data_IF_247279718551
#
_entry.id   IF_247279718551
#
_cell.length_a   1.000
_cell.length_b   1.000
_cell.length_c   1.000
_cell.angle_alpha   90.00
_cell.angle_beta   90.00
_cell.angle_gamma   90.00
#
_symmetry.space_group_name_H-M   'P 1'
#
loop_
_entity.id
_entity.type
_entity.pdbx_description
1 polymer ?
#
# COMPACT_ATOMS: atom_id res chain seq x y z
N UNK A 1 6.48 22.66 21.65
CA UNK A 1 5.13 23.57 22.40
C UNK A 1 4.05 23.61 21.50
N UNK A 2 2.94 23.06 21.75
CA UNK A 2 1.79 23.54 21.08
C UNK A 2 1.52 24.76 21.72
N UNK A 3 1.39 25.80 20.35
CA UNK A 3 0.98 27.36 20.61
C UNK A 3 -0.22 27.07 21.44
N UNK A 4 -1.40 26.05 21.42
CA UNK A 4 -2.90 25.73 21.60
C UNK A 4 -2.80 24.96 22.20
N UNK A 5 -2.25 24.26 23.44
CA UNK A 5 -2.61 23.14 24.23
C UNK A 5 -1.89 22.66 25.36
N UNK A 6 -2.57 22.40 26.27
CA UNK A 6 -1.65 22.30 27.43
C UNK A 6 -1.10 20.94 27.90
N UNK A 7 -0.95 20.40 26.80
CA UNK A 7 0.21 19.03 26.25
C UNK A 7 1.24 19.05 26.83
N UNK A 8 1.85 18.04 27.79
CA UNK A 8 2.98 17.92 28.58
C UNK A 8 4.27 17.24 27.25
N UNK A 9 5.26 17.53 27.62
CA UNK A 9 6.27 16.96 26.23
C UNK A 9 6.35 15.23 26.37
N UNK A 10 5.89 14.68 27.98
CA UNK A 10 5.85 13.70 28.11
C UNK A 10 4.38 13.07 27.64
N UNK A 11 3.40 13.64 27.39
CA UNK A 11 1.86 12.66 27.10
C UNK A 11 2.70 13.44 25.36
N UNK A 12 3.08 14.05 25.01
CA UNK A 12 3.29 13.99 23.19
C UNK A 12 4.05 12.69 22.88
N UNK A 13 4.93 12.74 23.57
CA UNK A 13 5.91 11.67 23.20
C UNK A 13 5.33 10.14 23.63
N UNK A 14 4.63 9.86 24.20
CA UNK A 14 4.57 8.42 25.33
C UNK A 14 3.08 8.05 24.34
N UNK A 15 2.23 8.48 23.85
CA UNK A 15 1.27 8.02 23.12
C UNK A 15 0.45 6.96 24.37
N UNK A 16 0.65 7.34 25.24
CA UNK A 16 0.01 6.57 26.13
C UNK A 16 0.08 7.32 27.55
N UNK A 17 -1.10 7.22 28.73
CA UNK A 17 -1.21 8.14 29.86
C UNK A 17 -1.68 6.99 30.97
N UNK A 18 -0.70 7.13 32.29
CA UNK A 18 -1.13 6.13 33.28
C UNK A 18 -1.96 7.01 34.07
N UNK A 19 -2.80 6.08 34.66
CA UNK A 19 -3.35 7.05 36.03
C UNK A 19 -3.30 5.93 37.44
N UNK A 20 -3.62 6.12 38.79
CA UNK A 20 -3.45 5.65 39.79
C UNK A 20 -5.07 5.61 40.09
N UNK A 21 -5.91 4.53 40.16
CA UNK A 21 -7.16 4.44 40.66
C UNK A 21 -7.08 4.78 42.20
N UNK A 22 -8.09 5.79 42.48
CA UNK A 22 -8.49 5.88 44.29
C UNK A 22 -9.55 5.51 44.87
N UNK A 23 -10.08 3.59 44.15
CA UNK A 23 -11.16 2.70 44.02
C UNK A 23 -12.36 3.50 44.47
N UNK A 24 -12.76 4.87 43.84
CA UNK A 24 -14.08 5.72 44.63
C UNK A 24 -14.61 6.12 42.94
N UNK A 25 -13.24 6.57 42.07
CA UNK A 25 -13.39 7.15 40.58
C UNK A 25 -13.42 6.17 39.67
N UNK A 26 -14.21 6.11 38.48
CA UNK A 26 -14.12 5.18 37.45
C UNK A 26 -13.72 6.56 36.19
N UNK A 27 -13.96 8.04 36.08
CA UNK A 27 -13.89 8.75 35.15
C UNK A 27 -12.02 9.41 35.36
N UNK A 28 -11.58 9.46 34.29
CA UNK A 28 -10.39 9.76 33.85
C UNK A 28 -9.98 10.77 33.07
N UNK A 29 -9.34 11.78 32.90
CA UNK A 29 -9.54 12.81 32.03
C UNK A 29 -8.11 12.80 31.31
N UNK A 30 -8.53 12.25 29.89
CA UNK A 30 -7.53 12.22 28.82
C UNK A 30 -6.35 13.61 28.52
N UNK A 31 -5.64 13.65 28.48
CA UNK A 31 -4.57 15.23 27.75
C UNK A 31 -4.35 14.54 26.59
N UNK A 32 -4.42 13.64 25.76
CA UNK A 32 -3.84 14.05 24.58
C UNK A 32 -3.89 14.93 23.54
N UNK A 33 -3.19 15.04 22.37
CA UNK A 33 -3.50 16.38 21.38
C UNK A 33 -4.64 16.17 20.65
N UNK A 34 -5.01 14.99 20.40
CA UNK A 34 -6.39 15.08 19.37
C UNK A 34 -6.99 13.46 20.39
N UNK A 35 -8.23 14.14 20.58
CA UNK A 35 -9.41 13.41 21.51
C UNK A 35 -9.47 12.07 20.51
N UNK A 36 -9.05 10.74 21.42
CA UNK A 36 -9.38 10.03 20.24
C UNK A 36 -10.76 9.37 20.42
N UNK A 37 -11.14 8.30 19.98
CA UNK A 37 -12.69 7.37 19.74
C UNK A 37 -11.87 6.37 20.58
N UNK A 38 -12.84 5.82 21.07
CA UNK A 38 -13.30 4.37 21.85
C UNK A 38 -12.29 3.23 20.56
N UNK A 39 -12.41 3.44 19.28
CA UNK A 39 -11.92 2.57 18.72
C UNK A 39 -10.23 2.44 18.48
N UNK A 40 -10.13 3.85 18.48
CA UNK A 40 -8.45 4.21 18.60
C UNK A 40 -7.90 3.87 19.66
N UNK A 41 -8.02 3.33 21.06
CA UNK A 41 -7.58 3.60 21.96
C UNK A 41 -7.65 2.09 23.09
N UNK A 42 -6.43 1.30 23.51
CA UNK A 42 -6.27 0.02 24.21
C UNK A 42 -6.21 0.57 25.89
N UNK A 43 -7.26 -0.08 26.81
CA UNK A 43 -7.09 0.30 28.17
C UNK A 43 -6.44 -0.93 28.68
N UNK A 44 -5.39 -0.59 29.33
CA UNK A 44 -5.08 -2.16 30.78
C UNK A 44 -5.35 -1.43 32.04
N UNK A 45 -5.90 -2.33 32.82
CA UNK A 45 -5.54 -2.01 34.15
C UNK A 45 -4.67 -3.65 34.86
N UNK A 46 -4.07 -2.64 35.39
CA UNK A 46 -2.62 -3.70 35.85
C UNK A 46 -2.04 -4.64 35.16
N UNK A 47 -2.04 -4.29 33.82
CA UNK A 47 -1.06 -4.79 32.87
C UNK A 47 -2.64 -5.86 31.75
N UNK A 48 -3.59 -6.16 32.58
CA UNK A 48 -4.78 -6.94 31.38
C UNK A 48 -5.41 -6.02 31.10
N UNK A 49 -5.95 -6.42 29.57
CA UNK A 49 -6.23 -5.56 28.42
C UNK A 49 -8.29 -5.48 28.87
N UNK A 50 -8.96 -4.47 29.08
CA UNK A 50 -10.08 -3.98 28.97
C UNK A 50 -11.00 -3.99 28.29
N UNK A 51 -12.08 -4.39 27.36
CA UNK A 51 -13.05 -3.78 26.18
C UNK A 51 -14.19 -2.87 27.06
N UNK A 52 -14.22 -3.18 28.09
CA UNK A 52 -15.35 -2.52 29.01
C UNK A 52 -15.30 -1.13 29.24
N UNK A 53 -15.25 -0.02 28.44
CA UNK A 53 -14.87 1.03 28.35
C UNK A 53 -15.57 2.25 27.80
N UNK A 54 -16.00 3.46 28.17
CA UNK A 54 -16.63 4.59 27.33
C UNK A 54 -15.23 5.78 27.27
N UNK A 55 -15.70 6.46 26.12
CA UNK A 55 -15.09 7.32 25.93
C UNK A 55 -15.85 8.50 25.42
N UNK A 56 -15.81 9.87 26.70
CA UNK A 56 -16.63 10.92 26.28
C UNK A 56 -15.95 12.25 26.10
N UNK A 57 -15.84 12.92 24.60
CA UNK A 57 -14.80 14.05 24.94
C UNK A 57 -13.46 13.80 25.35
N UNK A 58 -13.01 14.51 26.52
CA UNK A 58 -11.72 13.94 27.24
C UNK A 58 -11.83 13.21 28.04
N UNK A 59 -12.60 12.11 28.46
CA UNK A 59 -13.28 11.61 29.82
C UNK A 59 -13.54 10.26 29.27
N UNK A 60 -12.41 9.31 29.61
CA UNK A 60 -12.77 7.89 29.85
C UNK A 60 -13.08 7.12 31.25
N UNK A 61 -14.63 6.82 30.91
CA UNK A 61 -14.86 6.13 31.69
C UNK A 61 -14.61 4.74 31.88
N UNK A 62 -14.07 4.10 32.75
CA UNK A 62 -14.07 3.03 33.30
C UNK A 62 -15.31 1.73 33.91
N UNK A 63 -16.10 0.86 33.11
CA UNK A 63 -16.91 0.24 33.65
C UNK A 63 -16.69 -1.11 34.48
N UNK A 64 -16.06 -1.71 34.47
CA UNK A 64 -15.60 -2.24 35.70
C UNK A 64 -14.74 -1.74 37.13
N UNK A 65 -15.42 -2.35 38.07
CA UNK A 65 -14.97 -1.89 39.68
C UNK A 65 -13.23 -2.05 39.85
N UNK A 66 -13.00 -0.86 39.82
CA UNK A 66 -11.69 -0.74 40.17
C UNK A 66 -11.35 -0.52 42.05
N UNK A 67 -9.97 -1.07 41.92
CA UNK A 67 -9.98 -0.92 43.54
C UNK A 67 -8.71 -0.15 43.34
N UNK A 68 -8.15 0.34 45.06
CA UNK A 68 -7.74 1.45 45.06
C UNK A 68 -5.92 1.17 44.79
N UNK A 69 -5.09 1.52 44.08
CA UNK A 69 -4.09 1.36 43.85
C UNK A 69 -4.01 0.56 42.02
N UNK A 70 -5.03 0.56 42.06
CA UNK A 70 -4.60 0.00 40.20
C UNK A 70 -3.84 0.70 38.87
N UNK A 71 -3.58 0.47 38.53
CA UNK A 71 -2.46 0.90 37.54
C UNK A 71 -3.41 0.95 36.56
N UNK A 72 -3.59 2.11 36.02
CA UNK A 72 -4.86 2.28 34.15
C UNK A 72 -3.97 2.56 33.43
N UNK A 73 -3.80 2.24 32.00
CA UNK A 73 -2.79 2.90 31.19
C UNK A 73 -3.66 2.88 29.95
N UNK A 74 -3.57 3.52 29.57
CA UNK A 74 -4.93 4.31 28.23
C UNK A 74 -3.65 4.20 27.20
N UNK A 75 -3.47 3.19 25.96
CA UNK A 75 -2.50 3.40 24.99
C UNK A 75 -3.13 3.91 23.56
N UNK A 76 -3.29 5.03 22.87
CA UNK A 76 -2.94 4.81 21.76
C UNK A 76 -2.59 3.56 21.01
N UNK A 77 -3.87 3.33 20.22
CA UNK A 77 -3.79 2.05 18.95
C UNK A 77 -2.91 2.71 17.63
N UNK A 78 -2.95 3.72 17.34
CA UNK A 78 -2.39 4.64 16.18
C UNK A 78 -1.62 5.48 16.61
N UNK A 79 0.14 4.89 17.39
CA UNK A 79 0.94 5.54 17.77
C UNK A 79 1.61 6.85 16.46
N UNK A 80 0.42 7.86 16.63
CA UNK A 80 0.90 8.64 15.39
C UNK A 80 2.16 9.43 15.58
N UNK A 81 3.29 8.80 16.73
CA UNK A 81 4.27 9.47 16.48
C UNK A 81 5.10 9.45 15.21
N UNK A 82 5.17 10.20 14.61
CA UNK A 82 5.79 10.37 12.96
C UNK A 82 4.96 10.55 12.28
N UNK A 83 3.68 10.22 12.64
CA UNK A 83 2.30 10.75 11.34
C UNK A 83 2.84 12.02 11.31
N UNK A 84 3.12 12.96 12.30
CA UNK A 84 3.41 14.49 12.05
C UNK A 84 3.99 14.83 10.43
N UNK A 85 4.32 13.98 9.61
CA UNK A 85 5.28 14.25 8.56
C UNK A 85 3.83 13.71 7.79
N UNK A 86 2.74 13.67 7.93
CA UNK A 86 1.87 13.26 6.74
C UNK A 86 0.15 14.11 7.25
N UNK A 87 -0.25 14.48 6.37
CA UNK A 87 -1.74 15.25 6.29
C UNK A 87 -2.66 14.50 5.45
N UNK A 88 -3.51 14.21 6.26
CA UNK A 88 -4.99 13.55 6.00
C UNK A 88 -5.21 14.63 4.75
N UNK A 89 -5.96 13.59 3.56
CA UNK A 89 -6.30 14.29 2.25
C UNK A 89 -7.69 15.19 2.64
N UNK A 90 -8.42 14.89 3.78
CA UNK A 90 -9.22 15.46 4.62
C UNK A 90 -9.21 17.02 4.95
N UNK A 91 -8.24 16.41 5.99
CA UNK A 91 -7.54 18.42 6.28
C UNK A 91 -6.87 19.00 5.24
N UNK A 92 -6.28 18.60 4.17
CA UNK A 92 -5.53 19.09 2.73
C UNK A 92 -7.26 19.85 2.17
N UNK A 93 -8.05 18.86 2.21
CA UNK A 93 -9.34 19.47 1.21
C UNK A 93 -9.87 20.51 2.36
N UNK A 94 -9.61 20.83 3.41
CA UNK A 94 -10.73 21.79 4.77
C UNK A 94 -9.44 22.57 4.66
N UNK A 95 -8.37 22.40 4.85
CA UNK A 95 -7.61 23.96 4.60
C UNK A 95 -7.53 24.81 3.08
N UNK A 96 -7.68 23.74 2.34
CA UNK A 96 -7.66 24.26 0.67
C UNK A 96 -9.05 25.44 0.99
N UNK A 97 -10.28 24.52 1.14
CA UNK A 97 -11.72 25.62 1.41
C UNK A 97 -10.95 26.62 2.23
N UNK A 98 -10.58 26.84 3.32
CA UNK A 98 -10.45 27.87 4.19
C UNK A 98 -9.29 28.94 3.50
N UNK A 99 -8.09 28.65 2.94
CA UNK A 99 -6.74 29.46 2.48
C UNK A 99 -7.66 29.99 1.07
N UNK A 100 -7.98 29.28 0.26
CA UNK A 100 -8.40 29.75 -1.42
C UNK A 100 -9.21 29.94 -1.66
N UNK A 101 -10.86 29.47 -0.85
CA UNK A 101 -12.22 29.87 -1.33
C UNK A 101 -12.30 30.54 -0.53
N UNK A 102 -13.82 31.88 -1.02
CA UNK A 102 -14.27 32.81 -0.07
C UNK A 102 -14.55 34.05 -0.73
N UNK A 103 -15.19 34.96 0.26
CA UNK A 103 -15.48 36.57 -0.76
C UNK A 103 -13.96 37.01 -0.87
N UNK A 104 -13.72 37.84 -1.99
CA UNK A 104 -12.56 38.71 -2.23
C UNK A 104 -11.70 37.99 -2.55
N UNK A 105 -11.86 36.56 -2.59
CA UNK A 105 -10.52 35.52 -3.05
C UNK A 105 -10.70 35.14 -4.81
N UNK A 106 -9.59 34.60 -5.31
CA UNK A 106 -9.69 34.26 -7.13
C UNK A 106 -11.25 33.19 -7.09
N UNK A 107 -10.95 32.61 -6.08
CA UNK A 107 -11.95 31.66 -6.29
C UNK A 107 -13.22 31.66 -4.90
N UNK A 108 -14.19 32.03 -5.56
CA UNK A 108 -15.24 32.79 -4.50
C UNK A 108 -16.08 31.71 -4.42
N UNK A 109 -16.48 30.80 -4.96
CA UNK A 109 -17.51 29.48 -5.19
C UNK A 109 -16.65 28.53 -5.73
N UNK A 110 -16.81 27.37 -4.76
CA UNK A 110 -16.75 25.94 -5.28
C UNK A 110 -17.13 24.61 -4.48
N UNK A 111 -17.46 24.08 -4.90
CA UNK A 111 -18.24 22.39 -4.62
C UNK A 111 -17.05 21.92 -3.53
N UNK A 112 -17.09 21.09 -2.59
CA UNK A 112 -16.33 20.75 -1.93
C UNK A 112 -16.15 19.43 -2.59
N UNK A 113 -17.08 18.84 -3.20
CA UNK A 113 -16.75 16.94 -4.46
C UNK A 113 -15.57 17.50 -5.05
N UNK A 114 -15.87 18.86 -5.87
CA UNK A 114 -14.75 18.98 -6.65
C UNK A 114 -13.60 19.23 -6.23
N UNK A 115 -13.23 19.94 -5.63
CA UNK A 115 -11.89 19.94 -4.75
C UNK A 115 -11.51 18.56 -4.33
N UNK A 116 -12.67 17.52 -3.57
CA UNK A 116 -12.71 16.41 -3.39
C UNK A 116 -11.72 15.65 -4.47
N UNK A 117 -12.46 15.69 -5.56
CA UNK A 117 -11.74 15.36 -6.86
C UNK A 117 -10.68 15.29 -7.17
N UNK A 118 -10.66 16.72 -7.52
CA UNK A 118 -8.64 17.27 -7.89
C UNK A 118 -8.19 17.05 -6.85
N UNK A 119 -8.22 16.61 -5.50
CA UNK A 119 -7.54 16.32 -4.66
C UNK A 119 -6.49 14.73 -4.97
N UNK A 120 -7.79 14.03 -4.69
CA UNK A 120 -7.37 12.53 -5.12
C UNK A 120 -7.16 12.14 -6.70
N UNK A 121 -7.37 13.05 -7.80
CA UNK A 121 -6.47 13.13 -8.71
C UNK A 121 -5.09 13.44 -9.02
N UNK A 122 -4.90 14.34 -7.74
CA UNK A 122 -3.52 15.02 -7.51
C UNK A 122 -2.84 14.10 -7.29
N UNK A 123 -3.24 12.94 -5.41
CA UNK A 123 -2.70 11.94 -5.34
C UNK A 123 -2.14 10.94 -5.88
N UNK A 124 -2.57 10.78 -6.75
CA UNK A 124 -2.51 9.81 -7.86
C UNK A 124 -1.43 9.90 -8.77
N UNK A 125 -1.44 10.98 -9.24
CA UNK A 125 -0.75 11.79 -10.05
C UNK A 125 0.90 11.79 -9.48
N UNK A 126 0.80 12.21 -7.98
CA UNK A 126 1.86 12.16 -6.91
C UNK A 126 2.63 10.85 -6.98
N UNK A 127 1.66 9.69 -6.64
CA UNK A 127 1.89 8.68 -6.20
C UNK A 127 2.57 7.77 -7.92
N UNK A 128 2.35 7.98 -8.79
CA UNK A 128 2.86 7.50 -10.05
C UNK A 128 4.25 7.72 -9.93
N UNK A 129 4.70 9.64 -9.92
CA UNK A 129 5.48 9.95 -10.26
C UNK A 129 6.67 10.45 -8.82
N UNK A 130 6.28 10.05 -7.82
CA UNK A 130 6.82 10.80 -6.57
C UNK A 130 7.08 10.15 -5.18
N UNK A 131 5.51 10.08 -5.21
CA UNK A 131 5.13 9.10 -3.72
C UNK A 131 5.47 7.92 -3.56
N UNK A 132 6.19 7.23 -4.63
CA UNK A 132 6.07 5.71 -4.57
C UNK A 132 5.44 5.08 -3.42
N UNK A 133 4.21 5.11 -3.03
CA UNK A 133 3.33 4.30 -1.77
C UNK A 133 3.77 3.06 -2.22
N UNK A 134 4.56 2.29 -1.37
CA UNK A 134 4.93 0.91 -1.20
C UNK A 134 4.60 0.31 0.07
N UNK A 135 3.39 -0.62 -0.33
CA UNK A 135 2.49 -1.09 0.72
C UNK A 135 2.60 -2.33 0.87
N UNK A 136 2.60 -3.03 2.29
CA UNK A 136 2.58 -4.58 2.22
C UNK A 136 1.52 -4.69 2.81
N UNK A 137 0.78 -6.15 2.03
CA UNK A 137 -0.06 -6.94 2.32
C UNK A 137 0.51 -8.43 2.75
N UNK A 138 -0.38 -8.91 3.64
CA UNK A 138 -0.03 -10.24 4.57
C UNK A 138 -1.18 -10.91 3.83
N UNK A 139 -1.02 -12.19 3.48
CA UNK A 139 -2.54 -13.35 2.84
C UNK A 139 -1.73 -14.07 2.88
N UNK A 140 -3.08 -15.01 3.22
CA UNK A 140 -2.54 -16.80 3.60
C UNK A 140 -2.88 -17.30 1.96
N UNK A 141 -1.82 -17.97 1.11
CA UNK A 141 -2.37 -18.37 0.17
C UNK A 141 -3.61 -19.59 0.16
N UNK A 142 -4.90 -19.97 0.17
CA UNK A 142 -5.88 -21.10 -0.29
C UNK A 142 -5.96 -21.64 -1.24
N UNK A 143 -6.60 -22.87 -1.27
CA UNK A 143 -6.01 -23.78 -2.52
C UNK A 143 -6.24 -23.56 -3.83
N UNK A 144 -6.68 -22.44 -3.70
CA UNK A 144 -7.15 -21.70 -5.63
C UNK A 144 -5.94 -21.44 -5.88
N UNK A 145 -4.76 -21.14 -5.04
CA UNK A 145 -3.81 -20.86 -5.63
C UNK A 145 -3.25 -19.65 -5.92
N UNK A 146 -4.33 -18.48 -6.28
CA UNK A 146 -5.00 -17.47 -7.15
C UNK A 146 -5.22 -16.44 -5.65
N UNK A 147 -4.67 -15.48 -5.72
CA UNK A 147 -4.86 -13.97 -4.36
C UNK A 147 -5.28 -13.07 -5.73
N UNK A 148 -6.27 -12.14 -5.12
CA UNK A 148 -6.57 -10.83 -5.90
C UNK A 148 -6.40 -10.15 -6.04
N UNK A 149 -5.82 -9.10 -6.60
CA UNK A 149 -4.73 -7.74 -6.54
C UNK A 149 -5.63 -6.84 -6.00
N UNK A 150 -4.89 -6.16 -4.59
CA UNK A 150 -5.31 -4.91 -3.99
C UNK A 150 -5.76 -3.86 -5.26
N UNK A 151 -7.08 -3.51 -4.70
CA UNK A 151 -7.89 -1.91 -5.85
C UNK A 151 -6.94 -1.09 -5.99
N UNK A 152 -5.85 -0.56 -5.14
CA UNK A 152 -4.88 0.62 -5.35
C UNK A 152 -3.59 -0.31 -6.10
N UNK A 153 -3.58 -1.27 -6.93
CA UNK A 153 -2.13 -1.99 -7.10
C UNK A 153 -1.93 -1.59 -8.42
N UNK A 154 -0.61 -0.75 -8.54
CA UNK A 154 -0.47 -0.64 -10.26
C UNK A 154 0.68 -1.00 -10.00
N UNK A 155 1.53 -1.93 -9.24
CA UNK A 155 2.86 -2.46 -9.51
C UNK A 155 3.46 -3.48 -8.75
N UNK A 156 3.45 -4.51 -8.57
CA UNK A 156 4.59 -5.52 -7.62
C UNK A 156 5.95 -4.77 -7.58
N UNK A 157 6.13 -4.62 -6.32
CA UNK A 157 8.16 -4.41 -6.08
C UNK A 157 8.68 -5.64 -5.48
N UNK A 158 7.97 -6.44 -4.81
CA UNK A 158 8.64 -7.71 -4.28
C UNK A 158 6.98 -8.82 -3.73
N UNK A 159 7.60 -10.40 -4.31
CA UNK A 159 6.33 -10.97 -3.93
C UNK A 159 7.49 -12.07 -2.47
N UNK A 160 6.77 -12.85 -1.80
CA UNK A 160 7.65 -13.09 -0.89
C UNK A 160 6.88 -14.61 -0.10
N UNK A 161 7.67 -15.31 0.36
CA UNK A 161 6.81 -16.12 1.46
C UNK A 161 7.23 -16.24 2.55
N UNK A 162 6.94 -16.37 3.79
CA UNK A 162 7.33 -16.45 5.51
C UNK A 162 8.10 -17.55 5.37
N UNK A 163 8.41 -18.12 5.62
CA UNK A 163 9.28 -19.14 5.92
C UNK A 163 8.78 -19.56 8.03
N UNK A 164 8.86 -20.79 8.45
CA UNK A 164 8.18 -20.75 9.79
C UNK A 164 8.82 -20.11 10.39
N UNK A 165 10.64 -19.91 9.81
CA UNK A 165 11.24 -19.16 10.92
C UNK A 165 10.98 -17.59 11.01
N UNK A 166 10.15 -16.97 10.18
CA UNK A 166 10.01 -15.51 10.04
C UNK A 166 10.46 -15.12 8.97
N UNK A 167 11.80 -15.78 8.27
CA UNK A 167 12.16 -15.49 7.26
C UNK A 167 11.57 -15.29 5.99
N UNK A 168 11.86 -13.76 5.39
CA UNK A 168 11.29 -13.53 3.98
C UNK A 168 12.00 -13.85 2.66
N UNK A 169 11.39 -15.53 2.30
CA UNK A 169 11.84 -15.79 1.05
C UNK A 169 11.25 -15.40 -0.48
N UNK A 170 12.28 -14.89 -1.39
CA UNK A 170 11.42 -14.15 -2.36
C UNK A 170 10.98 -14.85 -3.40
N UNK A 171 10.45 -15.03 -4.07
CA UNK A 171 9.73 -15.76 -4.78
C UNK A 171 9.76 -14.76 -6.25
N UNK A 172 10.09 -15.32 -7.35
CA UNK A 172 10.24 -14.75 -8.75
C UNK A 172 9.09 -15.03 -9.88
N UNK A 173 8.72 -14.11 -10.81
CA UNK A 173 7.91 -13.82 -11.77
C UNK A 173 8.66 -15.49 -12.22
N UNK A 174 7.42 -16.34 -13.19
CA UNK A 174 7.92 -17.16 -14.29
C UNK A 174 7.20 -16.50 -15.52
N UNK A 175 8.19 -16.56 -16.41
CA UNK A 175 8.21 -17.04 -18.05
C UNK A 175 8.18 -17.94 -19.19
N UNK A 176 8.06 -18.84 -17.76
CA UNK A 176 7.96 -20.24 -18.53
C UNK A 176 6.99 -20.71 -19.00
N UNK A 177 5.64 -19.80 -18.27
CA UNK A 177 4.45 -20.01 -18.87
C UNK A 177 3.62 -18.53 -18.84
N UNK A 178 2.59 -19.04 -19.52
CA UNK A 178 1.47 -17.39 -19.71
C UNK A 178 0.36 -17.83 -19.88
N UNK A 179 -0.16 -16.48 -19.15
CA UNK A 179 -2.24 -16.61 -18.56
C UNK A 179 -2.53 -16.16 -19.90
N UNK A 180 -3.20 -17.04 -20.87
CA UNK A 180 -4.06 -16.63 -21.78
C UNK A 180 -5.08 -15.61 -21.51
N UNK A 181 -5.05 -14.66 -22.49
CA UNK A 181 -6.57 -13.40 -21.44
C UNK A 181 -7.73 -13.98 -22.28
N UNK A 182 -7.86 -14.79 -23.57
CA UNK A 182 -9.09 -15.50 -23.87
C UNK A 182 -8.83 -16.75 -24.24
N UNK A 183 -8.92 -18.03 -23.68
CA UNK A 183 -8.92 -19.11 -23.58
C UNK A 183 -9.95 -19.38 -25.04
N UNK A 184 -10.45 -19.23 -25.93
CA UNK A 184 -11.42 -20.17 -26.84
C UNK A 184 -11.89 -21.31 -26.48
N UNK A 185 -13.08 -21.79 -26.32
CA UNK A 185 -13.69 -23.29 -26.70
C UNK A 185 -13.26 -23.75 -27.79
N UNK A 186 -12.76 -24.78 -28.36
CA UNK A 186 -12.97 -25.57 -29.65
C UNK A 186 -13.40 -26.95 -30.06
N UNK A 187 -14.62 -27.28 -30.53
CA UNK A 187 -14.92 -28.46 -31.22
C UNK A 187 -14.35 -29.32 -31.62
N UNK A 188 -14.90 -30.99 -31.95
CA UNK A 188 -13.72 -31.65 -31.79
C UNK A 188 -13.15 -31.65 -32.88
N UNK A 189 -13.24 -31.00 -33.97
CA UNK A 189 -13.01 -30.66 -35.04
C UNK A 189 -11.96 -28.65 -35.16
N UNK A 190 -11.58 -28.97 -34.14
CA UNK A 190 -10.69 -27.70 -33.65
C UNK A 190 -11.37 -26.42 -34.66
N UNK A 191 -12.95 -26.22 -34.47
CA UNK A 191 -13.56 -25.02 -34.94
C UNK A 191 -13.77 -24.24 -33.76
N UNK A 192 -14.04 -23.05 -33.46
CA UNK A 192 -14.38 -22.31 -32.28
C UNK A 192 -15.67 -22.47 -32.30
N UNK A 193 -16.12 -22.47 -30.86
CA UNK A 193 -17.61 -22.53 -30.42
C UNK A 193 -18.02 -21.22 -30.17
N UNK A 194 -19.46 -20.89 -30.66
CA UNK A 194 -20.08 -19.86 -30.36
C UNK A 194 -21.28 -19.53 -29.46
N UNK A 195 -21.62 -18.69 -29.23
CA UNK A 195 -23.07 -18.63 -28.11
C UNK A 195 -24.51 -18.94 -29.07
N UNK A 196 -25.17 -18.31 -28.42
CA UNK A 196 -26.50 -18.41 -29.38
C UNK A 196 -27.04 -16.98 -30.08
N UNK A 197 -26.02 -16.05 -29.52
CA UNK A 197 -25.86 -14.19 -29.73
C UNK A 197 -24.79 -14.16 -30.56
N UNK A 198 -23.46 -15.07 -30.96
CA UNK A 198 -22.60 -15.01 -31.90
C UNK A 198 -21.03 -14.98 -31.11
N UNK A 199 -21.40 -14.76 -30.10
CA UNK A 199 -20.03 -14.27 -29.15
C UNK A 199 -19.13 -15.65 -28.86
N UNK A 200 -18.23 -15.89 -29.14
CA UNK A 200 -16.60 -17.14 -28.86
C UNK A 200 -17.12 -16.96 -28.02
N UNK A 201 -17.27 -18.48 -27.52
CA UNK A 201 -17.40 -19.33 -25.84
C UNK A 201 -15.65 -19.04 -25.13
N UNK A 202 -15.64 -18.66 -24.14
CA UNK A 202 -14.60 -18.55 -23.35
C UNK A 202 -14.48 -19.89 -22.18
N UNK A 203 -13.73 -20.52 -22.47
CA UNK A 203 -13.26 -22.05 -21.12
C UNK A 203 -11.95 -21.70 -20.67
N UNK A 204 -11.59 -22.73 -19.68
CA UNK A 204 -10.78 -22.64 -18.62
C UNK A 204 -9.59 -23.28 -19.54
N UNK A 205 -8.57 -21.93 -18.89
CA UNK A 205 -7.24 -21.82 -19.43
C UNK A 205 -6.28 -23.47 -19.18
N UNK A 206 -5.89 -24.45 -20.18
CA UNK A 206 -5.17 -25.29 -19.57
C UNK A 206 -3.88 -25.39 -19.68
N UNK A 207 -3.50 -23.83 -20.10
CA UNK A 207 -2.10 -23.65 -19.32
C UNK A 207 -1.76 -23.29 -18.03
N UNK A 208 -2.99 -22.02 -17.93
CA UNK A 208 -2.98 -22.18 -16.24
C UNK A 208 -3.15 -23.56 -14.99
N UNK A 209 -4.19 -24.38 -15.12
CA UNK A 209 -4.35 -25.51 -15.03
C UNK A 209 -3.41 -26.35 -14.42
N UNK A 210 -2.49 -26.45 -15.91
CA UNK A 210 -1.32 -27.26 -15.75
C UNK A 210 -0.07 -26.56 -14.92
N UNK A 211 0.10 -24.98 -15.29
CA UNK A 211 1.08 -24.16 -14.13
C UNK A 211 0.38 -24.56 -12.66
N UNK A 212 -0.54 -24.73 -12.52
CA UNK A 212 -1.47 -24.71 -11.02
C UNK A 212 -1.26 -25.96 -10.47
N UNK A 213 -1.12 -27.26 -11.24
CA UNK A 213 -1.01 -28.87 -11.00
C UNK A 213 0.64 -28.83 -10.82
N UNK A 214 1.88 -27.53 -11.24
CA UNK A 214 3.26 -28.04 -11.45
C UNK A 214 3.51 -27.85 -9.53
N UNK A 215 4.41 -29.27 -9.31
CA UNK A 215 4.47 -28.81 -8.04
C UNK A 215 6.02 -29.56 -8.33
N UNK A 216 7.19 -28.86 -7.52
CA UNK A 216 8.10 -29.27 -7.44
C UNK A 216 8.86 -30.27 -6.48
N UNK A 217 8.05 -30.63 -5.44
CA UNK A 217 8.45 -31.29 -4.21
C UNK A 217 7.86 -32.71 -5.12
N UNK A 218 6.81 -32.89 -5.27
CA UNK A 218 5.71 -34.72 -5.58
C UNK A 218 6.43 -35.24 -7.32
N UNK A 219 8.03 -35.17 -7.49
CA UNK A 219 8.44 -35.98 -8.26
C UNK A 219 8.84 -37.25 -7.85
N UNK A 220 8.15 -37.71 -6.94
CA UNK A 220 8.39 -39.76 -6.35
C UNK A 220 6.92 -39.78 -7.15
N UNK A 221 6.99 -40.73 -8.34
CA UNK A 221 6.04 -41.29 -8.90
C UNK A 221 5.90 -41.50 -10.44
N UNK A 222 5.80 -42.51 -10.56
CA UNK A 222 5.22 -42.52 -12.17
C UNK A 222 6.23 -42.12 -12.90
N UNK A 223 6.81 -42.64 -13.80
CA UNK A 223 8.13 -42.13 -14.85
C UNK A 223 7.50 -42.46 -16.46
N UNK A 224 5.88 -42.99 -16.34
CA UNK A 224 5.65 -43.66 -16.99
C UNK A 224 5.02 -42.48 -18.69
N UNK A 225 4.59 -41.53 -17.69
CA UNK A 225 3.85 -40.28 -18.43
C UNK A 225 5.28 -39.59 -19.30
N UNK A 226 4.97 -39.10 -20.25
CA UNK A 226 6.12 -38.12 -20.99
C UNK A 226 6.03 -36.74 -20.02
N UNK A 227 4.80 -36.22 -19.45
CA UNK A 227 5.58 -35.04 -19.07
C UNK A 227 5.58 -35.25 -17.51
N UNK A 228 5.65 -36.31 -17.14
CA UNK A 228 6.87 -36.64 -15.34
C UNK A 228 8.25 -36.96 -15.94
N UNK A 229 8.37 -36.85 -16.94
CA UNK A 229 10.01 -37.21 -17.55
C UNK A 229 10.54 -35.52 -17.57
N UNK A 230 9.56 -34.62 -18.28
CA UNK A 230 9.87 -33.02 -18.17
C UNK A 230 10.05 -32.31 -17.12
N UNK A 231 9.60 -32.67 -15.88
CA UNK A 231 9.54 -32.49 -14.76
C UNK A 231 10.71 -32.76 -14.38
N UNK A 232 10.63 -33.94 -14.11
CA UNK A 232 12.35 -35.26 -13.32
C UNK A 232 12.72 -34.40 -13.71
N UNK A 233 13.22 -33.64 -15.61
CA UNK A 233 14.61 -33.70 -15.97
C UNK A 233 15.05 -32.13 -15.49
N UNK A 234 13.80 -31.18 -15.23
CA UNK A 234 13.91 -29.53 -14.60
C UNK A 234 14.53 -29.90 -12.88
N UNK A 235 13.82 -31.05 -11.96
CA UNK A 235 13.89 -31.24 -11.18
C UNK A 235 15.39 -32.13 -10.66
N UNK A 236 15.95 -32.48 -11.49
CA UNK A 236 17.39 -33.44 -11.57
C UNK A 236 18.46 -32.29 -11.93
N UNK A 237 18.06 -31.09 -12.80
CA UNK A 237 18.91 -30.32 -13.25
C UNK A 237 19.04 -28.83 -12.14
N UNK A 238 17.78 -28.98 -10.85
CA UNK A 238 17.53 -27.95 -9.78
C UNK A 238 18.25 -28.65 -8.64
N UNK A 239 18.07 -29.76 -8.08
CA UNK A 239 18.69 -30.26 -7.31
C UNK A 239 20.09 -31.23 -6.97
N UNK A 240 20.09 -31.73 -8.35
CA UNK A 240 21.48 -32.56 -8.23
C UNK A 240 22.61 -32.44 -8.64
N UNK A 241 22.76 -31.05 -9.60
CA UNK A 241 23.55 -30.62 -10.08
C UNK A 241 23.96 -29.15 -9.48
N UNK A 242 23.58 -28.84 -8.29
CA UNK A 242 24.44 -27.50 -7.38
C UNK A 242 24.14 -26.35 -8.12
N UNK A 243 24.51 -25.74 -7.50
CA UNK A 243 24.16 -23.74 -8.17
C UNK A 243 24.62 -23.66 -9.08
N UNK A 244 23.31 -23.26 -9.84
CA UNK A 244 24.36 -22.72 -11.44
C UNK A 244 24.60 -21.35 -11.65
N UNK A 245 25.59 -21.34 -11.58
CA UNK A 245 26.28 -20.18 -11.34
C UNK A 245 25.45 -18.76 -12.84
N UNK A 246 25.24 -18.03 -12.77
CA UNK A 246 24.89 -17.32 -13.91
C UNK A 246 23.29 -17.61 -14.50
N UNK A 247 22.98 -18.67 -14.18
CA UNK A 247 21.70 -18.96 -14.22
C UNK A 247 20.44 -17.94 -14.02
N UNK A 248 19.13 -17.60 -14.58
CA UNK A 248 18.19 -17.17 -14.19
C UNK A 248 17.27 -17.69 -12.98
N UNK A 249 17.06 -16.26 -12.08
CA UNK A 249 16.50 -16.93 -11.19
C UNK A 249 15.07 -17.73 -10.55
N UNK A 250 14.03 -17.51 -12.17
CA UNK A 250 13.36 -18.05 -12.43
C UNK A 250 13.35 -19.66 -12.95
N UNK A 251 14.63 -20.06 -12.92
CA UNK A 251 15.08 -21.27 -13.18
C UNK A 251 15.66 -22.21 -12.14
N UNK A 252 16.61 -21.40 -11.00
CA UNK A 252 16.95 -22.02 -10.00
C UNK A 252 16.71 -21.79 -8.59
N UNK A 253 15.71 -21.19 -8.66
CA UNK A 253 15.07 -21.47 -7.33
C UNK A 253 14.05 -22.39 -6.89
N UNK A 254 13.99 -22.92 -5.56
CA UNK A 254 13.16 -23.70 -5.09
C UNK A 254 11.98 -23.11 -4.08
N UNK A 255 11.81 -21.84 -4.11
CA UNK A 255 10.87 -21.54 -3.34
C UNK A 255 9.22 -20.77 -4.25
N UNK A 256 9.09 -21.70 -5.28
CA UNK A 256 8.09 -21.67 -5.90
C UNK A 256 8.03 -20.50 -7.22
N UNK A 257 6.70 -20.37 -8.09
CA UNK A 257 6.85 -19.53 -8.75
C UNK A 257 5.49 -18.65 -8.47
N UNK A 258 5.55 -17.65 -9.53
CA UNK A 258 3.70 -16.72 -9.64
C UNK A 258 3.74 -16.08 -11.00
N UNK A 259 2.68 -16.20 -11.49
CA UNK A 259 2.45 -15.50 -12.50
C UNK A 259 1.43 -14.08 -12.45
N UNK A 260 1.06 -13.05 -13.18
CA UNK A 260 0.34 -12.19 -12.72
C UNK A 260 -0.85 -12.24 -14.24
N UNK A 261 -1.78 -12.27 -13.74
CA UNK A 261 -3.22 -12.54 -14.80
C UNK A 261 -4.07 -11.05 -14.56
N UNK A 262 -3.03 -9.86 -15.96
CA UNK A 262 -3.89 -9.17 -15.60
C UNK A 262 -5.37 -8.56 -16.12
N UNK A 263 -5.86 -9.83 -16.57
CA UNK A 263 -7.49 -9.49 -17.09
C UNK A 263 -8.08 -10.04 -15.98
N UNK A 264 -8.03 -11.31 -14.94
CA UNK A 264 -8.55 -11.46 -13.84
C UNK A 264 -7.92 -10.56 -12.84
N UNK A 265 -7.30 -9.52 -12.94
CA UNK A 265 -7.22 -9.00 -11.50
C UNK A 265 -6.09 -9.58 -10.62
N UNK A 266 -5.40 -10.95 -11.02
CA UNK A 266 -4.99 -11.94 -9.99
C UNK A 266 -3.40 -11.99 -9.84
N UNK A 267 -3.23 -12.55 -9.07
CA UNK A 267 -1.45 -13.43 -8.62
C UNK A 267 -1.69 -15.05 -8.83
N UNK A 268 -1.30 -15.64 -9.39
CA UNK A 268 -1.69 -17.42 -9.43
C UNK A 268 -0.27 -17.80 -8.91
N UNK A 269 0.15 -18.84 -8.01
CA UNK A 269 1.16 -19.46 -7.35
C UNK A 269 1.16 -20.85 -8.01
N UNK A 270 2.51 -20.84 -7.89
CA UNK A 270 2.20 -22.62 -7.72
C UNK A 270 2.12 -23.40 -6.75
N UNK A 271 1.44 -24.92 -6.87
CA UNK A 271 1.29 -25.57 -5.51
C UNK A 271 1.97 -25.53 -4.47
N UNK A 272 3.54 -25.64 -4.88
CA UNK A 272 4.27 -25.35 -3.70
C UNK A 272 3.89 -24.55 -2.39
N UNK A 273 3.09 -23.29 -2.98
CA UNK A 273 2.98 -22.46 -2.28
C UNK A 273 1.77 -22.40 -1.53
N UNK A 274 0.83 -23.41 -1.60
CA UNK A 274 -0.57 -23.73 -0.60
C UNK A 274 0.13 -23.78 0.37
N UNK A 275 -1.03 -22.98 1.19
CA UNK A 275 -1.11 -22.68 2.73
C UNK A 275 0.25 -22.86 3.47
N UNK A 276 0.91 -21.41 2.57
CA UNK A 276 2.07 -20.32 2.90
C UNK A 276 1.43 -18.76 3.43
N UNK A 277 2.07 -18.66 4.02
CA UNK A 277 1.52 -16.83 3.94
C UNK A 277 2.65 -16.11 3.15
N UNK A 278 1.81 -15.54 2.11
CA UNK A 278 2.46 -14.95 1.08
C UNK A 278 2.57 -13.61 1.37
N UNK A 279 3.48 -12.32 1.25
CA UNK A 279 3.83 -11.03 1.92
C UNK A 279 3.67 -10.69 0.18
N UNK A 280 3.05 -9.43 -0.11
CA UNK A 280 2.83 -8.62 -1.38
C UNK A 280 3.59 -7.46 -1.13
N UNK A 281 4.63 -6.83 -1.61
CA UNK A 281 4.85 -5.91 -1.44
C UNK A 281 4.99 -4.99 -3.02
N UNK A 282 4.05 -4.12 -2.83
CA UNK A 282 3.59 -3.37 -4.53
C UNK A 282 3.50 -1.78 -4.49
N UNK A 283 3.39 -1.71 -5.57
CA UNK A 283 3.56 -0.15 -5.50
C UNK A 283 1.43 0.39 -5.36
N UNK A 284 1.22 1.11 -4.76
CA UNK A 284 -0.10 1.36 -4.73
C UNK A 284 -0.56 3.17 -4.80
N UNK A 285 -1.41 2.89 -5.85
CA UNK A 285 -1.92 4.59 -6.48
C UNK A 285 -2.17 5.65 -5.62
N UNK A 286 -1.56 5.17 -3.86
CA UNK A 286 -2.18 6.16 -3.01
C UNK A 286 -3.78 6.65 -2.40
N UNK A 287 -5.06 5.73 -3.29
CA UNK A 287 -6.17 6.05 -3.11
C UNK A 287 -6.09 4.65 -2.41
N UNK A 288 -6.84 4.75 -0.94
CA UNK A 288 -7.20 4.16 -0.08
C UNK A 288 -8.52 4.51 0.37
N UNK A 289 -8.88 3.87 1.53
CA UNK A 289 -10.09 4.51 2.89
C UNK A 289 -9.71 6.01 3.23
N UNK A 290 -10.53 6.96 2.86
CA UNK A 290 -9.94 8.53 3.58
C UNK A 290 -9.18 8.04 4.84
N UNK A 291 -8.80 7.55 5.42
CA UNK A 291 -8.35 7.14 6.36
C UNK A 291 -6.78 6.66 6.09
N UNK A 292 -6.37 5.94 5.31
CA UNK A 292 -5.13 5.72 4.66
C UNK A 292 -4.90 6.66 3.46
N UNK A 293 -5.83 7.59 3.05
CA UNK A 293 -4.92 8.49 1.77
C UNK A 293 -4.30 9.95 2.71
N UNK A 294 -3.06 9.59 2.88
CA UNK A 294 -2.16 10.77 3.42
C UNK A 294 -1.15 11.28 2.39
N UNK A 295 -0.79 12.35 2.77
CA UNK A 295 0.17 13.07 1.80
C UNK A 295 1.40 13.72 2.94
N UNK A 296 2.35 13.76 2.60
CA UNK A 296 3.51 14.10 3.02
C UNK A 296 3.71 15.80 2.83
N UNK A 297 4.04 16.50 4.47
CA UNK A 297 3.72 17.48 4.72
C UNK A 297 5.01 18.58 3.31
N UNK A 298 5.49 17.75 3.15
CA UNK A 298 6.35 18.28 1.62
C UNK A 298 5.55 18.27 0.57
N UNK A 299 4.65 17.57 -0.17
CA UNK A 299 4.18 17.65 -0.76
C UNK A 299 2.90 18.36 -0.41
N UNK A 300 2.46 18.81 0.52
CA UNK A 300 0.84 19.61 1.01
C UNK A 300 0.94 20.65 -0.20
N UNK A 301 1.86 21.59 -0.08
CA UNK A 301 1.60 23.14 -1.08
C UNK A 301 1.73 22.61 -2.27
N UNK A 302 2.31 21.46 -2.90
CA UNK A 302 2.26 20.94 -4.45
C UNK A 302 0.58 20.57 -4.93
N UNK A 303 0.10 19.64 -3.91
CA UNK A 303 -1.06 19.32 -3.58
C UNK A 303 -2.13 20.76 -3.83
N UNK A 304 -2.06 21.91 -2.72
CA UNK A 304 -2.92 22.82 -3.19
C UNK A 304 -2.50 23.58 -4.53
N UNK A 305 -1.21 23.63 -5.18
CA UNK A 305 -1.06 24.58 -6.36
C UNK A 305 -2.26 23.38 -7.51
N UNK A 306 -2.09 21.62 -7.48
CA UNK A 306 -2.59 21.21 -8.14
C UNK A 306 -4.42 21.51 -8.17
N UNK A 307 -4.33 21.18 -7.14
CA UNK A 307 -6.67 21.81 -7.19
C UNK A 307 -6.72 23.32 -7.41
N UNK A 308 -6.35 24.03 -7.18
CA UNK A 308 -6.23 25.59 -7.17
C UNK A 308 -6.14 25.55 -8.68
N UNK A 309 -5.40 25.05 -9.37
CA UNK A 309 -4.61 25.26 -11.01
C UNK A 309 -6.25 24.46 -11.54
N UNK A 310 -6.34 23.25 -11.37
CA UNK A 310 -7.46 22.34 -12.21
C UNK A 310 -8.75 23.18 -11.70
N UNK A 311 -9.41 23.60 -10.29
CA UNK A 311 -10.50 24.81 -10.10
C UNK A 311 -10.42 26.07 -11.09
N UNK A 312 -9.81 26.54 -11.08
CA UNK A 312 -9.32 27.86 -12.33
C UNK A 312 -9.60 27.40 -13.55
N UNK A 313 -8.88 26.05 -13.75
CA UNK A 313 -8.57 25.78 -15.56
C UNK A 313 -10.47 25.54 -15.92
N UNK A 314 -11.11 24.62 -15.01
CA UNK A 314 -12.23 24.67 -15.04
C UNK A 314 -13.76 25.82 -14.96
N UNK A 315 -13.13 26.89 -14.74
CA UNK A 315 -14.14 27.71 -14.23
C UNK A 315 -14.09 28.51 -15.64
N UNK A 316 -15.40 29.35 -16.01
CA UNK A 316 -16.03 30.30 -17.00
C UNK A 316 -15.34 31.50 -16.50
N UNK A 317 -14.96 32.53 -17.12
CA UNK A 317 -14.77 33.77 -17.37
C UNK A 317 -13.50 33.87 -16.48
N UNK A 318 -12.28 33.35 -16.22
CA UNK A 318 -11.24 33.50 -15.81
C UNK A 318 -10.24 33.86 -16.93
N UNK A 319 -9.27 35.15 -16.93
CA UNK A 319 -8.44 35.30 -17.99
C UNK A 319 -7.09 34.32 -17.81
N UNK A 320 -6.83 34.22 -19.64
CA UNK A 320 -5.80 32.72 -19.51
C UNK A 320 -4.62 33.45 -18.71
N UNK A 321 -4.14 34.66 -18.56
CA UNK A 321 -3.10 34.73 -18.04
C UNK A 321 -2.84 34.60 -16.43
N UNK A 322 -4.02 34.20 -15.94
CA UNK A 322 -4.33 33.73 -14.69
C UNK A 322 -3.69 31.95 -14.29
N UNK A 323 -4.55 31.44 -15.58
CA UNK A 323 -4.37 30.44 -15.54
C UNK A 323 -2.77 29.79 -16.25
N UNK A 324 -2.45 30.52 -16.74
CA UNK A 324 -0.90 30.35 -17.27
C UNK A 324 0.13 30.45 -15.48
N UNK A 325 -0.12 31.77 -15.04
CA UNK A 325 0.01 32.02 -13.52
C UNK A 325 -0.06 30.71 -12.48
N UNK A 326 -1.01 30.03 -12.49
CA UNK A 326 -1.15 28.70 -11.48
C UNK A 326 -0.56 27.80 -12.37
N UNK A 327 -0.31 27.48 -13.32
CA UNK A 327 0.05 26.61 -14.24
C UNK A 327 1.50 26.74 -13.86
N UNK A 328 2.15 27.78 -14.13
CA UNK A 328 3.78 27.60 -13.52
C UNK A 328 4.20 27.52 -12.59
N UNK A 329 3.01 27.94 -11.08
CA UNK A 329 3.41 27.63 -9.96
C UNK A 329 3.01 26.86 -9.94
N UNK A 330 1.79 25.48 -10.11
CA UNK A 330 1.93 23.88 -9.82
C UNK A 330 3.18 23.26 -10.09
N UNK A 331 3.92 23.83 -11.89
CA UNK A 331 5.21 23.01 -11.88
C UNK A 331 6.45 23.62 -11.21
N UNK A 332 6.30 24.51 -10.75
CA UNK A 332 7.53 24.85 -9.56
C UNK A 332 7.18 24.27 -7.96
N UNK A 333 6.36 24.10 -7.77
CA UNK A 333 5.37 23.64 -6.44
C UNK A 333 5.82 21.95 -6.58
N UNK A 334 5.01 21.33 -7.54
CA UNK A 334 5.63 19.71 -7.80
C UNK A 334 6.83 19.41 -7.98
N UNK A 335 8.00 19.99 -8.53
CA UNK A 335 9.67 20.48 -8.76
C UNK A 335 10.01 20.28 -7.51
N UNK A 336 9.58 21.27 -6.32
CA UNK A 336 9.85 21.69 -5.00
C UNK A 336 9.46 20.27 -4.14
N UNK A 337 8.37 19.60 -4.14
CA UNK A 337 8.28 18.52 -3.89
C UNK A 337 9.58 17.51 -4.17
N UNK A 338 9.63 17.56 -5.60
CA UNK A 338 10.11 16.13 -6.08
C UNK A 338 11.47 16.28 -5.03
N UNK A 339 12.33 17.53 -5.58
CA UNK A 339 13.67 17.96 -4.78
C UNK A 339 13.11 17.52 -3.55
N UNK A 340 12.30 17.79 -2.66
CA UNK A 340 12.33 17.55 -0.57
C UNK A 340 12.24 16.26 -0.86
N UNK A 341 11.08 15.52 -1.84
CA UNK A 341 10.90 13.80 -1.88
C UNK A 341 12.29 12.82 -1.81
N UNK A 342 12.77 13.35 -2.75
CA UNK A 342 13.92 12.51 -3.50
C UNK A 342 14.97 12.06 -2.05
N UNK A 343 15.17 12.97 -1.24
CA UNK A 343 16.30 12.89 -0.04
C UNK A 343 17.34 12.75 -0.64
N UNK A 344 17.96 13.31 -1.74
CA UNK A 344 19.18 13.24 -3.17
C UNK A 344 20.21 13.48 -1.46
N UNK A 345 21.05 13.04 -1.16
CA UNK A 345 22.47 13.96 -0.62
C UNK A 345 22.94 14.12 -1.60
N UNK A 346 23.72 15.76 -1.23
CA UNK A 346 25.01 15.87 -1.89
C UNK A 346 26.11 15.07 -1.74
N UNK A 347 26.56 14.26 -1.32
CA UNK A 347 27.51 13.22 -0.90
C UNK A 347 27.47 12.32 -2.27
N UNK A 348 26.04 11.70 -1.87
CA UNK A 348 25.80 10.52 -3.05
C UNK A 348 25.70 11.37 -4.60
N UNK A 349 25.21 12.64 -4.88
CA UNK A 349 25.25 13.48 -5.99
C UNK A 349 26.51 13.26 -6.70
N UNK A 350 27.74 13.60 -5.34
CA UNK A 350 29.39 14.30 -5.76
C UNK A 350 29.81 12.73 -5.95
N UNK A 351 29.46 11.91 -5.48
CA UNK A 351 29.72 10.30 -5.25
C UNK A 351 29.63 9.95 -6.73
N UNK A 352 28.63 10.07 -7.23
CA UNK A 352 28.31 9.54 -8.45
C UNK A 352 28.59 10.70 -9.85
N UNK A 353 28.91 11.63 -9.79
CA UNK A 353 29.41 12.17 -10.71
C UNK A 353 30.95 11.82 -10.36
N UNK A 354 31.79 11.99 -9.58
CA UNK A 354 33.23 11.23 -9.56
C UNK A 354 33.22 9.82 -10.15
N UNK A 355 32.43 9.15 -10.32
CA UNK A 355 31.80 7.82 -10.60
C UNK A 355 31.90 7.99 -12.14
N UNK A 356 31.32 8.90 -12.67
CA UNK A 356 31.25 9.04 -14.06
C UNK A 356 32.39 10.01 -14.72
N UNK A 357 33.31 10.66 -13.98
CA UNK A 357 34.24 11.32 -14.32
C UNK A 357 35.66 10.47 -14.42
N UNK A 358 35.61 9.77 -13.74
CA UNK A 358 36.41 8.05 -13.65
C UNK A 358 36.48 7.76 -15.28
N UNK A 359 34.95 7.82 -15.56
CA UNK A 359 35.04 6.84 -16.97
C UNK A 359 35.17 7.54 -18.15
N UNK A 360 35.85 8.45 -18.32
CA UNK A 360 35.92 9.75 -19.54
C UNK A 360 37.75 9.65 -19.72
N UNK A 361 38.20 9.09 -18.92
CA UNK A 361 39.82 8.91 -18.74
C UNK A 361 40.25 7.70 -19.34
N UNK A 362 39.58 7.02 -20.38
CA UNK A 362 40.20 6.34 -21.12
C UNK A 362 40.16 6.39 -23.00
#
# INVERSE_FOLDING_TARGET
MSLLGTVTEENYYNGSQTFIADGSTSDFTLTFETLPTASQVRVYVNNSEITTFSIFRDTITISSTLVANDVIKVELLDKTFGSYQYTSIKDIVNNFMIAYVGDGKLIDHVAKSDVVFHAKRGIQEFSYDILKTVKLQEVELGPSLSIPMPQDYVNYVKVCYIDSSGIRRIIYPTRLTTNPTEPLVQDENYNYVFDSDGNAVEGSSITEERYKAFDTKNISGDLSSEDSLYLSTNDYLRSDFGQRYGATPETTQINGFFTINERTGSFNFSSDLSGKIIVLEYISDGLGTDAEMKVNKMAEEALYKHIAYNVLANKRNIAEFIIRRYQKERRAAMRNAKIRLSNLKVSELAQVMRNKSKRIKH
#
